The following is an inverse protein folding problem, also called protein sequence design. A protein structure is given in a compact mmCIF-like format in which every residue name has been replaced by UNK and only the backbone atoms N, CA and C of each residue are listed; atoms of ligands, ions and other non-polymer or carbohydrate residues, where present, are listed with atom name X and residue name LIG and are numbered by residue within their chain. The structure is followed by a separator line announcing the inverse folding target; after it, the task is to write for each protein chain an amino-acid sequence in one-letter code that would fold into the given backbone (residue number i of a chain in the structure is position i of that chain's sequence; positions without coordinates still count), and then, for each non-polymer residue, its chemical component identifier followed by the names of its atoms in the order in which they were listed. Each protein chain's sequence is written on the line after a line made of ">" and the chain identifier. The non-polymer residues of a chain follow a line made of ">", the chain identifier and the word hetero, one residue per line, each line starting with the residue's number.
data_IF_294448947322
#
_entry.id   IF_294448947322
#
_cell.length_a   1.000
_cell.length_b   1.000
_cell.length_c   1.000
_cell.angle_alpha   90.00
_cell.angle_beta   90.00
_cell.angle_gamma   90.00
#
_symmetry.space_group_name_H-M   'P 1'
#
loop_
_entity.id
_entity.type
_entity.pdbx_description
1 polymer ?
#
# COMPACT_ATOMS: atom_id res chain seq x y z
N UNK A 1 80.74 30.21 41.08
CA UNK A 1 81.71 30.61 41.86
C UNK A 1 82.23 29.11 42.37
N UNK A 2 82.80 27.73 42.49
CA UNK A 2 84.38 27.93 41.67
C UNK A 2 84.43 26.46 41.74
N UNK A 3 84.83 25.62 41.39
CA UNK A 3 85.63 26.33 40.44
C UNK A 3 86.01 24.58 38.97
N UNK A 4 86.14 25.12 37.89
CA UNK A 4 86.78 24.43 36.65
C UNK A 4 88.19 23.92 37.30
N UNK A 5 88.75 22.95 37.01
CA UNK A 5 90.02 22.20 36.79
C UNK A 5 91.18 22.33 37.90
N UNK A 6 91.17 21.43 38.54
CA UNK A 6 92.58 20.64 39.20
C UNK A 6 92.78 19.25 38.54
N UNK A 7 92.94 18.77 37.38
CA UNK A 7 94.47 18.84 36.80
C UNK A 7 95.03 17.91 37.85
N UNK A 8 95.45 16.92 36.77
CA UNK A 8 96.66 16.02 36.69
C UNK A 8 97.51 15.48 38.13
N UNK A 9 96.83 14.17 37.81
CA UNK A 9 97.68 12.82 38.74
C UNK A 9 97.70 12.08 38.01
N UNK A 10 98.10 11.81 36.72
CA UNK A 10 98.72 10.93 35.50
C UNK A 10 99.80 10.28 36.36
N UNK A 11 99.85 8.98 36.53
CA UNK A 11 100.71 7.50 36.58
C UNK A 11 99.74 6.35 36.30
N UNK A 12 100.89 5.29 35.81
CA UNK A 12 100.09 4.54 34.67
C UNK A 12 99.50 3.51 34.81
N UNK A 13 99.31 2.54 33.52
CA UNK A 13 98.94 0.92 33.19
C UNK A 13 99.76 0.17 33.97
N UNK A 14 99.04 -0.43 34.70
CA UNK A 14 99.18 -2.18 34.13
C UNK A 14 98.40 -2.77 35.22
N UNK A 15 97.31 -3.45 34.78
CA UNK A 15 97.34 -4.81 34.99
C UNK A 15 96.41 -5.75 34.62
N UNK A 16 96.27 -6.39 33.56
CA UNK A 16 95.63 -7.16 33.10
C UNK A 16 95.13 -8.78 33.50
N UNK A 17 93.87 -7.85 34.07
CA UNK A 17 93.22 -8.70 34.24
C UNK A 17 92.36 -10.12 33.69
N UNK A 18 93.36 -11.17 33.59
CA UNK A 18 92.61 -12.30 31.84
C UNK A 18 91.18 -12.74 32.67
N UNK A 19 90.22 -12.89 32.19
CA UNK A 19 88.99 -13.69 32.30
C UNK A 19 89.51 -15.28 32.24
N UNK A 20 89.10 -15.80 32.65
CA UNK A 20 89.16 -17.23 32.72
C UNK A 20 88.59 -18.21 31.15
N UNK A 21 89.59 -18.47 30.59
CA UNK A 21 88.56 -18.92 28.93
C UNK A 21 87.43 -19.38 28.94
N UNK A 22 86.72 -19.92 30.15
CA UNK A 22 85.44 -20.73 30.19
C UNK A 22 84.41 -20.13 30.28
N UNK A 23 84.63 -18.70 30.91
CA UNK A 23 83.42 -18.09 31.15
C UNK A 23 83.32 -16.92 29.87
N UNK A 24 84.15 -17.08 28.90
CA UNK A 24 84.04 -16.25 27.73
C UNK A 24 83.15 -17.55 26.16
N UNK A 25 83.44 -18.82 26.63
CA UNK A 25 83.34 -20.01 26.19
C UNK A 25 81.44 -19.63 26.54
N UNK A 26 80.91 -20.01 27.78
CA UNK A 26 79.90 -20.12 28.11
C UNK A 26 78.88 -18.91 27.39
N UNK A 27 79.17 -17.71 27.78
CA UNK A 27 78.72 -16.05 26.71
C UNK A 27 78.59 -16.53 25.80
N UNK A 28 79.67 -16.79 24.38
CA UNK A 28 79.44 -16.86 23.08
C UNK A 28 77.93 -17.91 22.42
N UNK A 29 78.20 -19.08 23.79
CA UNK A 29 77.21 -20.12 23.00
C UNK A 29 75.55 -19.66 23.82
N UNK A 30 75.65 -18.71 24.48
CA UNK A 30 74.57 -18.06 24.89
C UNK A 30 73.87 -17.15 23.54
N UNK A 31 74.93 -16.23 23.49
CA UNK A 31 74.43 -15.02 22.11
C UNK A 31 73.81 -16.19 21.00
N UNK A 32 75.08 -17.30 20.59
CA UNK A 32 74.94 -17.93 19.09
C UNK A 32 73.42 -18.37 19.33
N UNK A 33 72.94 -19.12 20.92
CA UNK A 33 71.26 -19.62 21.13
C UNK A 33 69.99 -18.22 20.69
N UNK A 34 70.66 -17.30 21.33
CA UNK A 34 69.63 -16.15 21.07
C UNK A 34 69.64 -15.58 19.76
N UNK A 35 70.51 -15.48 19.10
CA UNK A 35 70.36 -15.35 17.83
C UNK A 35 69.47 -16.22 16.27
N UNK A 36 70.18 -17.13 16.75
CA UNK A 36 69.33 -18.16 16.76
C UNK A 36 67.72 -18.34 16.56
N UNK A 37 67.22 -18.27 17.94
CA UNK A 37 65.13 -17.73 18.30
C UNK A 37 65.41 -16.63 17.78
N UNK A 38 65.64 -15.49 17.19
CA UNK A 38 65.55 -14.55 16.69
C UNK A 38 65.40 -14.46 15.03
N UNK A 39 66.11 -15.57 14.38
CA UNK A 39 65.65 -15.99 13.63
C UNK A 39 64.52 -16.93 13.30
N UNK A 40 64.59 -17.90 14.03
CA UNK A 40 63.12 -18.49 14.16
C UNK A 40 61.94 -17.20 14.52
N UNK A 41 62.21 -16.66 15.08
CA UNK A 41 60.90 -15.46 15.31
C UNK A 41 60.35 -14.67 14.00
N UNK A 42 61.29 -14.84 13.42
CA UNK A 42 61.23 -13.85 11.91
C UNK A 42 60.80 -14.72 11.25
N UNK A 43 61.15 -15.96 11.04
CA UNK A 43 60.96 -16.79 10.19
C UNK A 43 59.19 -17.05 10.52
N UNK A 44 58.59 -17.05 11.96
CA UNK A 44 57.48 -17.46 11.83
C UNK A 44 56.16 -16.12 11.78
N UNK A 45 57.14 -15.27 12.24
CA UNK A 45 56.50 -13.62 11.77
C UNK A 45 56.49 -13.49 10.29
N UNK A 46 57.17 -14.24 9.49
CA UNK A 46 56.88 -13.21 7.92
C UNK A 46 56.62 -14.24 7.08
N UNK A 47 56.75 -15.89 7.71
CA UNK A 47 57.02 -16.81 7.02
C UNK A 47 58.22 -17.26 6.04
N UNK A 48 58.94 -18.16 6.24
CA UNK A 48 60.59 -18.82 5.49
C UNK A 48 60.81 -18.19 4.19
N UNK A 49 59.66 -18.00 3.08
CA UNK A 49 60.20 -17.61 2.32
C UNK A 49 59.94 -16.05 1.81
N UNK A 50 59.10 -15.49 2.41
CA UNK A 50 59.25 -13.53 2.65
C UNK A 50 60.48 -13.60 3.33
N UNK A 51 61.00 -14.13 4.55
CA UNK A 51 62.18 -13.73 4.64
C UNK A 51 63.28 -13.67 4.02
N UNK A 52 63.12 -14.84 3.54
CA UNK A 52 64.23 -15.18 1.89
C UNK A 52 64.63 -13.69 1.41
N UNK A 53 63.45 -13.37 0.92
CA UNK A 53 62.91 -12.82 -0.30
C UNK A 53 63.35 -11.20 0.29
N UNK A 54 62.99 -11.29 1.31
CA UNK A 54 63.35 -9.44 2.46
C UNK A 54 64.59 -9.66 2.16
N UNK A 55 65.54 -10.63 3.07
CA UNK A 55 66.87 -10.74 3.51
C UNK A 55 67.27 -10.46 2.01
N UNK A 56 67.57 -11.22 0.98
CA UNK A 56 67.46 -10.80 -0.33
C UNK A 56 67.50 -9.03 -1.18
N UNK A 57 66.44 -8.51 -0.54
CA UNK A 57 66.34 -7.12 -0.78
C UNK A 57 67.56 -6.31 -0.17
N UNK A 58 67.81 -6.68 1.33
CA UNK A 58 68.66 -6.01 2.47
C UNK A 58 69.88 -6.24 2.45
N UNK A 59 70.06 -7.26 1.56
CA UNK A 59 71.39 -7.56 0.97
C UNK A 59 72.25 -8.39 2.40
N UNK A 60 71.61 -8.48 3.25
CA UNK A 60 71.54 -9.70 4.48
C UNK A 60 71.66 -11.17 4.51
N UNK A 61 71.21 -11.74 3.44
CA UNK A 61 70.75 -12.96 2.72
C UNK A 61 72.35 -14.14 2.91
N UNK A 62 73.71 -13.16 2.37
CA UNK A 62 74.84 -13.85 2.54
C UNK A 62 75.25 -13.85 4.45
N UNK A 63 75.21 -12.89 4.91
CA UNK A 63 75.65 -12.07 6.40
C UNK A 63 74.51 -13.48 7.17
N UNK A 64 73.12 -13.59 6.96
CA UNK A 64 72.49 -15.16 7.35
C UNK A 64 73.17 -15.64 8.26
N UNK A 65 74.13 -16.38 6.68
CA UNK A 65 74.59 -17.68 6.55
C UNK A 65 76.19 -17.87 7.22
N UNK A 66 76.57 -16.31 7.42
CA UNK A 66 78.38 -16.95 7.96
C UNK A 66 78.23 -17.11 9.30
N UNK A 67 79.56 -18.09 9.23
CA UNK A 67 79.90 -18.22 10.87
C UNK A 67 80.34 -17.27 11.72
N UNK A 68 80.62 -16.42 11.12
CA UNK A 68 80.43 -15.13 12.34
C UNK A 68 79.55 -15.14 12.96
N UNK A 69 79.42 -14.59 14.73
CA UNK A 69 78.19 -14.16 15.17
C UNK A 69 77.97 -12.36 14.56
N UNK A 70 78.80 -11.69 14.80
CA UNK A 70 78.78 -10.65 14.26
C UNK A 70 78.12 -10.13 13.07
N UNK A 71 78.59 -11.14 12.40
CA UNK A 71 77.93 -10.94 10.84
C UNK A 71 76.72 -11.05 10.95
N UNK A 72 76.10 -12.32 11.39
CA UNK A 72 74.32 -13.03 11.63
C UNK A 72 73.69 -11.95 12.38
N UNK A 73 74.17 -10.90 13.31
CA UNK A 73 73.97 -9.99 13.95
C UNK A 73 73.08 -8.87 13.23
N UNK A 74 74.42 -8.59 12.75
CA UNK A 74 74.23 -7.29 11.46
C UNK A 74 73.06 -8.05 10.47
N UNK A 75 73.30 -9.13 9.59
CA UNK A 75 71.76 -9.49 9.42
C UNK A 75 70.56 -9.27 9.90
N UNK A 76 70.43 -9.53 11.25
CA UNK A 76 69.02 -9.21 11.88
C UNK A 76 68.98 -7.87 11.99
N UNK A 77 69.83 -6.96 12.41
CA UNK A 77 69.57 -5.51 12.19
C UNK A 77 69.15 -4.84 11.42
N UNK A 78 69.35 -5.53 9.79
CA UNK A 78 69.31 -4.96 8.51
C UNK A 78 67.97 -5.57 8.51
N UNK A 79 67.64 -6.76 8.20
CA UNK A 79 66.11 -7.39 8.63
C UNK A 79 65.06 -7.12 9.42
N UNK A 80 65.15 -6.51 10.49
CA UNK A 80 64.56 -6.14 11.39
C UNK A 80 63.88 -4.67 11.39
N UNK A 81 65.27 -3.89 11.48
CA UNK A 81 64.88 -2.26 11.07
C UNK A 81 64.75 -2.24 9.56
N UNK A 82 65.08 -2.46 9.09
CA UNK A 82 64.54 -2.46 7.24
C UNK A 82 65.40 -1.75 6.66
N UNK A 83 66.76 -1.54 6.87
CA UNK A 83 67.87 -0.70 6.77
C UNK A 83 68.96 -1.28 6.24
N UNK A 84 68.85 -1.11 5.01
CA UNK A 84 70.41 -1.65 4.48
C UNK A 84 71.27 -1.36 4.72
N UNK A 85 71.63 0.38 4.53
CA UNK A 85 72.99 0.72 5.36
C UNK A 85 73.77 0.61 6.08
N UNK A 86 73.49 -0.12 7.01
CA UNK A 86 74.19 -0.59 8.28
C UNK A 86 75.02 -1.60 7.84
N UNK A 87 76.51 -1.04 7.22
CA UNK A 87 77.62 -1.83 7.16
C UNK A 87 78.16 -2.27 7.68
N UNK A 88 78.46 -2.10 9.20
CA UNK A 88 79.47 -2.62 9.73
C UNK A 88 79.08 -3.16 10.91
N UNK A 89 79.72 -4.52 11.07
CA UNK A 89 78.91 -5.62 12.24
C UNK A 89 79.53 -5.08 13.53
N UNK A 90 78.66 -5.21 14.39
CA UNK A 90 78.99 -4.75 16.04
C UNK A 90 80.23 -5.16 16.21
N UNK A 91 81.08 -4.52 17.45
CA UNK A 91 81.99 -5.24 17.79
C UNK A 91 81.37 -6.08 18.98
N UNK A 92 82.58 -6.93 19.20
CA UNK A 92 81.51 -8.26 20.35
C UNK A 92 81.21 -7.77 21.65
N UNK A 93 81.64 -6.44 21.71
CA UNK A 93 80.95 -6.35 23.26
C UNK A 93 80.07 -5.49 23.25
N UNK A 94 79.52 -4.85 22.11
CA UNK A 94 78.18 -4.26 21.88
C UNK A 94 76.81 -5.01 21.49
N UNK A 95 77.29 -6.26 20.85
CA UNK A 95 76.49 -7.38 20.68
C UNK A 95 75.17 -7.59 21.44
N UNK A 96 75.14 -7.69 23.03
CA UNK A 96 74.40 -7.93 24.07
C UNK A 96 73.47 -6.57 23.41
N UNK A 97 73.36 -5.40 23.43
CA UNK A 97 72.63 -4.04 23.50
C UNK A 97 72.07 -4.72 21.98
N UNK A 98 72.86 -4.61 21.37
CA UNK A 98 72.38 -4.39 19.32
C UNK A 98 71.29 -5.52 19.41
N UNK A 99 71.46 -6.77 20.14
CA UNK A 99 70.36 -8.17 20.14
C UNK A 99 69.24 -7.69 20.80
N UNK A 100 69.37 -6.66 22.11
CA UNK A 100 68.19 -6.18 22.88
C UNK A 100 67.41 -5.00 21.62
N UNK A 101 67.81 -4.11 21.54
CA UNK A 101 67.50 -3.17 20.04
C UNK A 101 66.65 -4.29 19.49
N UNK A 102 66.95 -5.13 18.39
CA UNK A 102 66.80 -6.08 18.00
C UNK A 102 65.17 -7.06 18.18
N UNK A 103 65.40 -7.00 19.28
CA UNK A 103 63.92 -8.02 20.23
C UNK A 103 63.27 -6.64 20.32
N UNK A 104 63.70 -5.60 21.09
CA UNK A 104 62.42 -4.23 20.91
C UNK A 104 61.59 -4.19 19.78
N UNK A 105 62.09 -3.91 18.68
CA UNK A 105 62.00 -3.58 17.18
C UNK A 105 60.97 -5.38 17.21
N UNK A 106 61.67 -6.22 17.18
CA UNK A 106 60.67 -7.19 16.56
C UNK A 106 59.49 -7.60 17.51
N UNK A 107 59.17 -7.20 18.85
CA UNK A 107 58.21 -7.20 19.57
C UNK A 107 57.30 -6.25 20.09
N UNK A 108 57.73 -4.94 18.90
CA UNK A 108 56.26 -3.81 18.56
C UNK A 108 55.94 -4.45 17.03
N UNK A 109 57.01 -4.84 16.03
CA UNK A 109 55.74 -5.59 14.62
C UNK A 109 55.37 -6.49 14.87
N UNK A 110 55.31 -7.31 16.28
CA UNK A 110 54.28 -8.37 16.70
C UNK A 110 53.63 -7.78 16.99
N UNK A 111 53.06 -6.81 17.82
CA UNK A 111 51.85 -6.11 18.28
C UNK A 111 51.23 -5.20 17.77
N UNK A 112 51.59 -4.97 16.49
CA UNK A 112 51.62 -4.30 15.77
C UNK A 112 50.41 -5.17 14.78
N UNK A 113 51.09 -6.13 14.17
CA UNK A 113 50.76 -7.32 13.31
C UNK A 113 49.26 -7.82 14.22
N UNK A 114 49.24 -8.06 15.46
CA UNK A 114 48.34 -8.75 16.01
C UNK A 114 46.71 -7.81 15.92
N UNK A 115 47.21 -6.45 16.21
CA UNK A 115 46.36 -5.49 15.74
C UNK A 115 45.44 -5.40 14.23
N UNK A 116 46.49 -5.56 13.76
CA UNK A 116 46.03 -5.35 12.25
C UNK A 116 45.07 -6.77 11.74
N UNK A 117 45.58 -7.83 12.31
CA UNK A 117 45.29 -9.47 12.39
C UNK A 117 43.52 -9.24 13.21
N UNK A 118 43.41 -8.24 13.82
CA UNK A 118 42.26 -8.19 14.52
C UNK A 118 41.24 -7.66 13.87
N UNK A 119 41.69 -6.63 13.58
CA UNK A 119 40.46 -5.13 12.90
C UNK A 119 40.05 -6.27 11.43
N UNK A 120 41.26 -6.73 10.57
CA UNK A 120 40.71 -7.75 9.49
C UNK A 120 39.57 -8.32 9.60
N UNK A 121 39.94 -9.02 11.25
CA UNK A 121 38.98 -10.57 11.11
C UNK A 121 37.34 -9.14 11.48
N UNK A 122 37.33 -8.12 12.23
CA UNK A 122 35.99 -7.60 12.46
C UNK A 122 35.81 -7.45 11.55
N UNK A 123 36.43 -6.61 10.42
CA UNK A 123 35.66 -6.45 9.03
C UNK A 123 34.99 -7.21 8.27
N UNK A 124 35.57 -8.49 8.22
CA UNK A 124 35.15 -9.76 7.30
C UNK A 124 33.60 -10.02 8.29
N UNK A 125 33.68 -10.04 9.74
CA UNK A 125 32.60 -10.71 10.40
C UNK A 125 31.36 -9.28 10.05
N UNK A 126 31.80 -8.43 10.18
CA UNK A 126 30.53 -7.49 9.64
C UNK A 126 30.55 -7.21 8.07
N UNK A 127 31.10 -7.42 7.15
CA UNK A 127 30.92 -7.61 5.98
C UNK A 127 29.82 -8.79 5.31
N UNK A 128 30.00 -9.53 6.48
CA UNK A 128 29.26 -11.18 6.26
C UNK A 128 27.63 -11.24 6.79
N UNK A 129 27.90 -9.76 7.90
CA UNK A 129 25.98 -9.73 8.37
C UNK A 129 25.60 -8.67 7.75
N UNK A 130 25.94 -8.02 7.08
CA UNK A 130 25.30 -6.71 6.04
C UNK A 130 25.13 -7.66 4.39
N UNK A 131 26.36 -8.42 3.89
CA UNK A 131 25.72 -9.39 3.25
C UNK A 131 24.28 -10.62 3.39
N UNK A 132 23.82 -11.09 4.81
CA UNK A 132 23.08 -11.52 5.26
C UNK A 132 22.07 -11.27 4.84
N UNK A 133 22.09 -9.71 5.57
CA UNK A 133 20.94 -8.64 6.01
C UNK A 133 20.28 -8.59 4.44
N UNK A 134 21.81 -8.36 4.00
CA UNK A 134 20.96 -7.70 2.15
C UNK A 134 20.10 -9.08 1.58
N UNK A 135 20.60 -9.89 1.48
CA UNK A 135 20.33 -11.48 1.21
C UNK A 135 18.71 -11.53 1.75
N UNK A 136 18.34 -11.53 2.72
CA UNK A 136 17.20 -11.09 3.25
C UNK A 136 16.03 -10.74 3.34
N UNK A 137 16.70 -9.58 2.73
CA UNK A 137 15.65 -8.33 1.89
C UNK A 137 15.49 -8.48 0.89
N UNK A 138 16.52 -9.35 -0.32
CA UNK A 138 16.09 -9.43 -1.39
C UNK A 138 14.90 -10.93 -0.99
N UNK A 139 15.58 -11.47 -0.32
CA UNK A 139 14.70 -12.55 -0.52
C UNK A 139 12.92 -12.14 0.11
N UNK A 140 12.66 -11.49 0.80
CA UNK A 140 11.88 -10.42 1.20
C UNK A 140 10.96 -9.99 -0.01
N UNK A 141 11.78 -8.98 -0.76
CA UNK A 141 11.07 -8.41 -2.24
C UNK A 141 10.19 -9.26 -2.86
N UNK A 142 11.31 -10.65 -3.29
CA UNK A 142 10.71 -11.39 -4.27
C UNK A 142 9.81 -12.50 -3.71
N UNK A 143 9.55 -12.81 -2.84
CA UNK A 143 8.19 -13.48 -2.09
C UNK A 143 7.24 -12.26 -1.85
N UNK A 144 7.17 -11.07 -2.02
CA UNK A 144 6.37 -9.95 -1.96
C UNK A 144 5.45 -9.74 -3.54
N UNK A 145 6.70 -9.79 -4.59
CA UNK A 145 6.31 -9.67 -5.85
C UNK A 145 5.67 -10.80 -6.41
N UNK A 146 6.28 -12.09 -6.17
CA UNK A 146 5.79 -13.51 -6.78
C UNK A 146 4.46 -13.89 -6.22
N UNK A 147 3.99 -13.13 -5.08
CA UNK A 147 2.72 -13.51 -4.82
C UNK A 147 1.69 -12.57 -5.20
N UNK A 148 0.66 -13.11 -6.40
CA UNK A 148 -0.32 -11.81 -6.39
C UNK A 148 -0.80 -11.39 -5.71
N UNK A 149 -2.18 -10.56 -5.97
CA UNK A 149 -3.31 -9.63 -4.79
C UNK A 149 -3.10 -10.99 -3.72
N UNK A 150 -3.65 -12.24 -3.88
CA UNK A 150 -4.22 -13.01 -2.95
C UNK A 150 -3.40 -14.10 -2.31
N UNK A 151 -3.65 -14.15 -1.13
CA UNK A 151 -2.94 -14.70 0.16
C UNK A 151 -4.10 -15.69 0.94
N UNK A 152 -3.37 -16.81 1.37
CA UNK A 152 -4.73 -17.87 2.01
C UNK A 152 -5.55 -17.77 2.41
N UNK A 153 -5.65 -16.34 3.55
CA UNK A 153 -6.99 -15.65 4.15
C UNK A 153 -7.98 -14.69 3.03
N UNK A 154 -7.46 -14.13 1.95
CA UNK A 154 -8.13 -13.73 0.93
C UNK A 154 -8.88 -14.71 -0.23
N UNK A 155 -8.49 -15.71 -0.14
CA UNK A 155 -8.56 -17.41 -0.69
C UNK A 155 -10.04 -17.62 0.26
N UNK A 156 -9.23 -18.01 1.05
CA UNK A 156 -10.93 -18.48 2.19
C UNK A 156 -12.09 -17.13 2.34
N UNK A 157 -11.63 -16.12 2.28
CA UNK A 157 -12.72 -15.12 2.45
C UNK A 157 -13.69 -15.25 1.05
N UNK A 158 -12.61 -15.20 -0.15
CA UNK A 158 -13.43 -15.84 -1.67
C UNK A 158 -14.08 -16.60 -1.21
N UNK A 159 -13.95 -18.05 -1.22
CA UNK A 159 -14.59 -19.35 -0.92
C UNK A 159 -15.73 -19.30 0.00
N UNK A 160 -15.60 -18.11 1.26
CA UNK A 160 -16.53 -18.04 2.17
C UNK A 160 -18.05 -17.66 0.96
N UNK A 161 -17.67 -16.40 0.47
CA UNK A 161 -18.72 -15.64 0.06
C UNK A 161 -19.29 -16.25 -1.20
N UNK A 162 -18.48 -17.11 -1.95
CA UNK A 162 -18.97 -17.78 -3.17
C UNK A 162 -19.74 -18.69 -2.70
N UNK A 163 -19.86 -19.36 -1.57
CA UNK A 163 -20.35 -20.27 -0.78
C UNK A 163 -21.82 -19.81 -0.24
N UNK A 164 -22.03 -18.32 0.43
CA UNK A 164 -22.66 -17.74 0.62
C UNK A 164 -24.03 -17.68 -0.38
N UNK A 165 -22.82 -16.61 -1.41
CA UNK A 165 -23.87 -16.45 -2.77
C UNK A 165 -24.48 -17.50 -3.53
N UNK A 166 -24.26 -18.85 -3.13
CA UNK A 166 -24.79 -20.33 -4.07
C UNK A 166 -26.15 -20.07 -2.69
N UNK A 167 -26.28 -19.88 -1.62
CA UNK A 167 -27.35 -20.01 -0.94
C UNK A 167 -28.58 -18.31 -1.23
N UNK A 168 -28.67 -18.41 -2.00
CA UNK A 168 -30.39 -18.26 -2.53
C UNK A 168 -31.43 -18.22 -1.85
N UNK A 169 -32.07 -17.47 -1.04
CA UNK A 169 -32.99 -17.55 -0.74
C UNK A 169 -34.42 -17.01 -1.88
N UNK A 170 -35.36 -17.22 -1.95
CA UNK A 170 -36.73 -17.44 -2.85
C UNK A 170 -36.61 -15.42 -2.89
N UNK A 171 -36.95 -15.47 -4.34
CA UNK A 171 -37.58 -14.19 -4.44
C UNK A 171 -38.32 -13.27 -3.53
N UNK A 172 -38.07 -12.00 -2.63
CA UNK A 172 -38.89 -11.84 -1.59
C UNK A 172 -40.12 -11.84 -2.54
N UNK A 173 -41.66 -12.26 -1.46
CA UNK A 173 -42.88 -12.39 -2.19
C UNK A 173 -43.32 -10.78 -2.13
N UNK A 174 -42.52 -9.66 -1.79
CA UNK A 174 -42.85 -8.31 -1.89
C UNK A 174 -42.26 -8.01 -3.52
N UNK A 175 -41.55 -8.65 -4.25
CA UNK A 175 -41.49 -8.40 -5.48
C UNK A 175 -41.89 -9.18 -6.52
N UNK A 176 -42.50 -10.00 -6.56
CA UNK A 176 -43.53 -10.72 -6.99
C UNK A 176 -45.09 -10.21 -7.01
N UNK A 177 -45.54 -9.67 -5.86
CA UNK A 177 -46.46 -9.13 -5.09
C UNK A 177 -46.63 -7.55 -6.34
N UNK A 178 -45.74 -6.77 -6.66
CA UNK A 178 -45.70 -5.89 -7.05
C UNK A 178 -46.36 -5.87 -8.91
N UNK A 179 -46.82 -4.64 -9.31
CA UNK A 179 -47.29 -4.49 -10.96
C UNK A 179 -46.63 -4.39 -11.76
N UNK A 180 -46.64 -5.29 -12.62
CA UNK A 180 -46.17 -6.01 -14.00
C UNK A 180 -46.49 -4.73 -15.01
N UNK A 181 -47.24 -4.45 -15.11
CA UNK A 181 -47.23 -3.35 -16.13
C UNK A 181 -48.63 -1.92 -16.00
N UNK A 182 -48.27 -0.61 -16.19
CA UNK A 182 -48.98 0.70 -16.02
C UNK A 182 -50.50 0.14 -15.93
N UNK A 183 -50.79 -0.76 -16.42
CA UNK A 183 -52.50 -0.72 -16.31
C UNK A 183 -53.10 -1.71 -15.09
N UNK A 184 -52.12 -2.22 -13.78
CA UNK A 184 -51.61 -3.20 -12.71
C UNK A 184 -51.94 -1.88 -11.86
N UNK A 185 -51.54 -0.60 -12.57
CA UNK A 185 -51.17 0.51 -11.30
C UNK A 185 -52.60 0.94 -11.01
N UNK A 186 -53.08 0.78 -9.35
CA UNK A 186 -54.37 0.88 -8.93
C UNK A 186 -54.34 2.66 -8.55
N UNK A 187 -54.97 3.64 -8.84
CA UNK A 187 -56.04 4.95 -7.98
C UNK A 187 -54.72 5.96 -8.72
N UNK A 188 -53.68 6.03 -9.31
CA UNK A 188 -52.25 6.88 -10.06
C UNK A 188 -52.79 6.90 -11.27
N UNK A 189 -53.84 6.83 -12.50
CA UNK A 189 -53.50 7.26 -13.69
C UNK A 189 -53.51 8.69 -14.05
N UNK A 190 -53.63 9.41 -13.15
CA UNK A 190 -53.60 11.06 -13.45
C UNK A 190 -51.69 10.73 -13.47
N UNK A 191 -51.31 10.56 -12.17
CA UNK A 191 -49.81 10.40 -11.68
C UNK A 191 -48.97 9.84 -12.95
N UNK A 192 -49.56 8.37 -13.14
CA UNK A 192 -48.67 7.43 -14.58
C UNK A 192 -48.71 8.22 -16.07
N UNK A 193 -50.31 8.92 -16.37
CA UNK A 193 -49.95 9.62 -17.12
C UNK A 193 -48.92 11.37 -17.24
N UNK A 194 -49.62 12.00 -16.11
CA UNK A 194 -48.32 12.90 -16.41
C UNK A 194 -46.37 12.45 -16.26
N UNK A 195 -46.86 11.71 -15.61
CA UNK A 195 -44.89 10.41 -15.58
C UNK A 195 -44.49 10.87 -16.96
N UNK A 196 -45.40 9.77 -17.28
CA UNK A 196 -45.20 9.15 -19.31
C UNK A 196 -45.07 10.57 -20.04
N UNK A 197 -46.08 11.60 -20.05
CA UNK A 197 -45.68 12.48 -20.63
C UNK A 197 -44.36 13.38 -20.43
N UNK A 198 -43.98 13.26 -19.65
CA UNK A 198 -42.79 13.83 -19.42
C UNK A 198 -41.47 13.40 -19.62
N UNK A 199 -41.44 12.45 -19.19
CA UNK A 199 -40.19 11.08 -19.24
C UNK A 199 -40.40 10.45 -21.00
N UNK A 200 -41.24 9.78 -21.54
CA UNK A 200 -41.67 9.38 -23.05
C UNK A 200 -41.92 10.40 -23.88
N UNK A 201 -40.85 11.05 -24.01
CA UNK A 201 -40.77 12.16 -25.25
C UNK A 201 -39.29 12.46 -25.53
N UNK A 202 -39.63 13.25 -26.87
CA UNK A 202 -37.47 13.40 -27.73
C UNK A 202 -36.92 13.71 -26.03
N UNK A 203 -37.16 14.88 -25.23
CA UNK A 203 -36.55 15.74 -24.27
C UNK A 203 -36.90 15.19 -22.96
N UNK A 204 -36.80 14.18 -22.61
CA UNK A 204 -37.44 13.84 -21.28
C UNK A 204 -37.09 14.64 -19.94
N UNK A 205 -38.03 15.16 -18.88
CA UNK A 205 -37.82 15.90 -18.36
C UNK A 205 -37.28 15.25 -16.56
N UNK A 206 -36.40 15.73 -16.27
CA UNK A 206 -36.34 15.87 -14.72
C UNK A 206 -37.54 16.00 -14.26
N UNK A 207 -37.76 14.81 -13.21
CA UNK A 207 -39.66 14.89 -12.35
C UNK A 207 -38.92 14.54 -10.57
N UNK A 208 -39.97 15.19 -10.38
CA UNK A 208 -39.82 15.17 -8.65
C UNK A 208 -41.69 14.52 -8.23
N UNK A 209 -41.66 13.38 -8.00
CA UNK A 209 -42.86 12.85 -6.88
C UNK A 209 -42.91 12.80 -6.08
N UNK A 210 -44.12 13.39 -5.41
CA UNK A 210 -44.56 13.92 -4.46
C UNK A 210 -45.82 12.78 -4.15
N UNK A 211 -46.12 12.47 -2.72
CA UNK A 211 -47.14 11.38 -2.26
C UNK A 211 -46.96 11.09 -1.17
N UNK A 212 -48.06 10.01 -0.50
CA UNK A 212 -47.79 9.65 1.01
C UNK A 212 -46.76 7.74 0.55
N UNK A 213 -46.31 7.57 1.42
CA UNK A 213 -45.41 6.11 1.42
C UNK A 213 -46.06 5.00 1.01
N UNK A 214 -45.76 4.10 0.42
CA UNK A 214 -46.60 2.90 -0.01
C UNK A 214 -47.31 3.03 -1.25
N UNK A 215 -47.66 4.26 -1.98
CA UNK A 215 -48.52 4.43 -3.12
C UNK A 215 -48.10 3.82 -4.40
N UNK A 216 -46.73 3.57 -4.87
CA UNK A 216 -46.55 3.15 -5.89
C UNK A 216 -45.80 4.20 -6.63
N UNK A 217 -44.69 4.93 -6.23
CA UNK A 217 -43.84 5.79 -6.68
C UNK A 217 -42.55 5.68 -7.65
N UNK A 218 -41.85 4.36 -6.51
CA UNK A 218 -40.85 3.61 -7.15
C UNK A 218 -41.10 2.82 -8.20
N UNK A 219 -42.34 1.86 -8.28
CA UNK A 219 -43.07 1.24 -8.84
C UNK A 219 -43.12 1.89 -10.24
N UNK A 220 -44.25 2.79 -10.27
CA UNK A 220 -44.52 3.66 -11.53
C UNK A 220 -43.25 4.08 -11.91
N UNK A 221 -42.77 5.18 -11.73
CA UNK A 221 -40.87 5.47 -12.08
C UNK A 221 -40.38 4.00 -12.77
N UNK A 222 -40.60 2.78 -12.44
CA UNK A 222 -39.74 1.59 -12.78
C UNK A 222 -40.38 1.53 -14.15
N UNK A 223 -41.67 1.44 -14.06
CA UNK A 223 -42.71 0.93 -15.23
C UNK A 223 -42.73 2.33 -16.37
N UNK A 224 -42.52 2.98 -16.19
CA UNK A 224 -42.64 4.23 -17.08
C UNK A 224 -41.40 4.20 -17.95
N UNK A 225 -40.33 4.31 -17.26
CA UNK A 225 -39.16 3.69 -18.02
C UNK A 225 -39.43 2.27 -19.04
N UNK A 226 -39.41 1.46 -18.77
CA UNK A 226 -39.71 0.19 -19.49
C UNK A 226 -40.93 0.56 -20.48
N UNK A 227 -41.86 1.39 -20.45
CA UNK A 227 -42.75 1.76 -21.74
C UNK A 227 -42.11 2.54 -22.86
N UNK A 228 -41.22 4.18 -21.90
CA UNK A 228 -40.34 5.01 -22.59
C UNK A 228 -39.40 4.08 -23.57
N UNK A 229 -38.90 2.64 -23.07
CA UNK A 229 -37.35 2.16 -24.17
C UNK A 229 -37.94 1.64 -25.07
N UNK A 230 -39.73 0.99 -25.05
CA UNK A 230 -40.05 0.75 -26.50
C UNK A 230 -40.82 1.78 -27.49
N UNK A 231 -40.75 2.89 -27.29
CA UNK A 231 -40.55 4.39 -28.17
C UNK A 231 -39.58 4.82 -28.63
N UNK A 232 -39.67 4.46 -30.21
CA UNK A 232 -38.30 4.89 -30.77
C UNK A 232 -37.83 6.62 -30.84
N UNK A 233 -38.80 7.04 -30.58
CA UNK A 233 -38.62 8.64 -30.28
C UNK A 233 -37.94 9.08 -29.15
N UNK A 234 -37.93 8.29 -27.93
CA UNK A 234 -37.27 8.22 -27.01
C UNK A 234 -35.58 8.58 -27.07
N UNK A 235 -34.96 9.42 -26.18
CA UNK A 235 -33.86 8.72 -25.94
C UNK A 235 -33.38 7.63 -25.38
N UNK A 236 -33.86 6.80 -24.83
CA UNK A 236 -33.89 5.12 -24.08
C UNK A 236 -33.38 4.55 -24.93
N UNK A 237 -31.91 4.10 -24.72
CA UNK A 237 -32.01 2.78 -25.38
C UNK A 237 -32.58 1.71 -24.69
N UNK A 238 -32.52 0.27 -25.20
CA UNK A 238 -32.95 -1.05 -24.63
C UNK A 238 -32.24 -1.16 -23.59
N UNK A 239 -30.99 -0.87 -23.44
CA UNK A 239 -30.13 -0.63 -21.87
C UNK A 239 -29.97 -0.06 -21.30
N UNK A 240 -30.70 1.16 -21.46
CA UNK A 240 -30.92 2.03 -20.47
C UNK A 240 -31.01 1.30 -18.94
N UNK A 241 -30.24 2.29 -17.95
CA UNK A 241 -29.81 1.09 -16.89
C UNK A 241 -31.30 2.16 -15.75
N UNK A 242 -32.02 1.55 -15.04
CA UNK A 242 -32.90 2.20 -13.92
C UNK A 242 -31.89 2.38 -12.34
N UNK A 243 -30.97 3.11 -11.94
CA UNK A 243 -30.43 3.10 -11.05
C UNK A 243 -31.23 3.57 -9.70
N UNK A 244 -31.24 2.60 -9.08
CA UNK A 244 -32.33 3.07 -7.56
C UNK A 244 -31.47 3.94 -6.23
N UNK A 245 -31.47 4.74 -5.51
CA UNK A 245 -30.84 4.99 -4.26
C UNK A 245 -32.09 5.24 -3.50
N UNK A 246 -31.72 5.39 -2.00
CA UNK A 246 -32.09 6.07 -0.89
C UNK A 246 -31.40 7.18 -0.58
N UNK A 247 -32.10 8.44 -0.63
CA UNK A 247 -31.41 9.66 -0.47
C UNK A 247 -30.98 9.65 0.99
N UNK A 248 -31.32 8.57 1.90
CA UNK A 248 -31.51 8.82 3.52
C UNK A 248 -29.51 8.37 3.71
N UNK A 249 -29.56 6.87 2.57
CA UNK A 249 -28.20 6.39 2.72
C UNK A 249 -27.24 7.17 2.01
N UNK A 250 -27.64 8.29 1.45
CA UNK A 250 -25.98 8.93 1.02
C UNK A 250 -25.96 10.45 2.21
N UNK A 251 -24.70 9.71 2.55
CA UNK A 251 -23.91 10.22 3.86
C UNK A 251 -23.03 11.93 2.70
N UNK A 252 -22.66 13.22 2.75
CA UNK A 252 -22.39 13.73 2.32
C UNK A 252 -20.80 13.40 3.06
N UNK A 253 -19.75 13.04 2.74
CA UNK A 253 -18.08 13.66 3.49
C UNK A 253 -17.29 14.80 3.46
N UNK A 254 -17.35 15.60 3.64
CA UNK A 254 -16.83 17.06 3.62
C UNK A 254 -14.85 17.13 3.19
N UNK A 255 -14.65 15.68 3.45
CA UNK A 255 -13.42 15.41 3.25
C UNK A 255 -13.01 14.38 1.44
N UNK A 256 -14.21 14.64 0.89
CA UNK A 256 -14.94 14.00 -0.31
C UNK A 256 -14.02 12.25 -0.78
N UNK A 257 -13.80 11.80 0.42
CA UNK A 257 -13.30 10.66 0.76
C UNK A 257 -13.56 9.25 0.11
N UNK A 258 -15.25 9.58 0.19
CA UNK A 258 -16.27 8.65 -0.44
C UNK A 258 -17.79 9.60 -0.99
N UNK A 259 -17.59 9.54 -1.83
CA UNK A 259 -19.02 9.85 -2.79
C UNK A 259 -19.97 8.79 -2.97
N UNK A 260 -20.85 7.79 -2.22
CA UNK A 260 -20.96 7.32 -3.45
C UNK A 260 -22.33 7.43 -4.85
N UNK A 261 -22.58 9.13 -5.02
CA UNK A 261 -23.62 9.44 -5.86
C UNK A 261 -22.58 10.19 -6.85
N UNK A 262 -21.77 10.56 -6.36
CA UNK A 262 -20.88 11.36 -7.44
C UNK A 262 -19.67 10.27 -7.97
N UNK A 263 -19.21 9.55 -7.15
CA UNK A 263 -17.77 8.93 -7.21
C UNK A 263 -16.75 10.23 -6.46
N UNK A 264 -15.88 9.59 -6.30
CA UNK A 264 -14.56 9.82 -5.43
C UNK A 264 -13.03 9.49 -6.08
N UNK A 265 -12.40 10.47 -5.76
CA UNK A 265 -10.33 9.62 -5.93
C UNK A 265 -9.96 8.86 -4.74
N UNK A 266 -9.47 8.68 -5.08
CA UNK A 266 -8.45 7.08 -4.21
C UNK A 266 -6.97 8.14 -4.45
N UNK A 267 -6.67 8.67 -3.56
CA UNK A 267 -5.08 9.45 -3.48
C UNK A 267 -4.65 8.38 -3.24
N UNK A 268 -2.83 8.13 -3.90
CA UNK A 268 -1.88 6.71 -3.72
C UNK A 268 -1.88 6.54 -2.10
N UNK A 269 -1.30 7.35 -1.59
CA UNK A 269 -1.38 7.08 0.14
C UNK A 269 -2.37 6.19 1.00
N UNK A 270 -3.88 6.45 0.32
CA UNK A 270 -5.10 5.43 1.13
C UNK A 270 -5.08 4.23 -0.01
N UNK A 271 -4.51 3.81 -0.88
CA UNK A 271 -4.63 2.86 -2.01
C UNK A 271 -3.61 1.51 -1.30
N UNK A 272 -4.74 1.19 -0.57
CA UNK A 272 -3.90 -0.06 0.42
C UNK A 272 -3.76 -0.93 0.20
N UNK A 273 -4.23 -1.28 -1.24
CA UNK A 273 -4.53 -2.57 -1.64
C UNK A 273 -4.40 -3.23 -2.92
N UNK A 274 -4.06 -2.18 -4.24
CA UNK A 274 -3.67 -2.61 -5.78
C UNK A 274 -2.28 -1.51 -6.20
N UNK A 275 -1.50 -2.71 -5.98
CA UNK A 275 -0.05 -2.27 -6.05
C UNK A 275 -0.04 -1.43 -7.28
N UNK A 276 -0.88 -2.09 -8.56
CA UNK A 276 -0.53 -1.48 -10.05
C UNK A 276 -0.50 0.03 -10.28
N UNK A 277 -1.06 0.49 -9.56
CA UNK A 277 -1.26 1.75 -9.50
C UNK A 277 -0.51 2.51 -7.91
N UNK A 278 -0.67 2.21 -7.03
CA UNK A 278 -0.11 2.63 -6.32
C UNK A 278 1.40 2.75 -6.00
N UNK A 279 2.37 2.24 -6.56
CA UNK A 279 3.57 2.30 -7.22
C UNK A 279 4.31 3.39 -7.78
N UNK A 280 2.81 3.61 -8.70
CA UNK A 280 3.37 4.53 -9.74
C UNK A 280 2.66 5.95 -9.06
N UNK A 281 1.70 5.90 -7.79
CA UNK A 281 1.67 7.28 -7.70
C UNK A 281 0.40 7.94 -8.06
N UNK A 282 -0.56 7.23 -8.82
CA UNK A 282 -1.34 7.55 -9.58
C UNK A 282 -2.67 7.70 -8.87
N UNK A 283 -3.76 8.39 -8.69
CA UNK A 283 -4.86 8.55 -7.92
C UNK A 283 -5.92 7.78 -9.15
N UNK A 284 -6.60 7.07 -8.32
CA UNK A 284 -7.31 6.20 -9.01
C UNK A 284 -9.53 6.75 -8.79
N UNK A 285 -9.60 6.94 -9.66
CA UNK A 285 -11.11 7.81 -10.00
C UNK A 285 -12.29 6.72 -9.48
N UNK A 286 -13.09 6.59 -8.81
CA UNK A 286 -13.73 5.51 -8.71
C UNK A 286 -15.46 6.28 -8.95
N UNK A 287 -15.88 5.63 -10.10
CA UNK A 287 -17.35 6.34 -10.66
C UNK A 287 -18.88 6.56 -9.33
N UNK A 288 -19.49 7.11 -9.66
CA UNK A 288 -20.36 6.89 -8.89
C UNK A 288 -21.89 6.89 -9.25
N UNK A 289 -23.07 6.44 -8.99
CA UNK A 289 -24.57 5.90 -9.30
C UNK A 289 -25.05 7.21 -10.29
N UNK A 290 -24.24 8.43 -10.43
CA UNK A 290 -25.17 9.17 -11.45
C UNK A 290 -24.48 8.56 -13.25
N UNK A 291 -22.65 8.17 -12.66
CA UNK A 291 -22.46 7.86 -13.92
C UNK A 291 -23.13 6.40 -14.00
N UNK A 292 -23.35 5.48 -13.57
CA UNK A 292 -23.97 4.20 -13.92
C UNK A 292 -25.38 4.54 -14.14
N UNK A 293 -26.32 5.35 -13.83
CA UNK A 293 -27.45 5.93 -14.50
C UNK A 293 -27.03 6.24 -15.91
N UNK A 294 -26.06 6.84 -16.38
CA UNK A 294 -25.42 7.77 -17.84
C UNK A 294 -26.18 6.96 -18.70
N UNK A 295 -27.30 7.32 -20.01
CA UNK A 295 -28.46 6.76 -21.05
C UNK A 295 -29.48 6.74 -20.26
N UNK A 296 -29.38 6.46 -19.14
CA UNK A 296 -30.88 5.82 -18.39
C UNK A 296 -31.78 7.06 -17.38
N UNK A 297 -31.79 6.26 -16.07
CA UNK A 297 -32.31 7.07 -15.12
C UNK A 297 -32.06 6.82 -13.92
N UNK A 298 -31.62 7.57 -12.96
CA UNK A 298 -31.27 8.07 -11.58
C UNK A 298 -32.84 8.21 -11.16
N UNK A 299 -33.14 7.12 -10.21
CA UNK A 299 -34.37 7.13 -8.89
C UNK A 299 -33.51 7.60 -7.60
N UNK A 300 -33.98 8.76 -6.97
CA UNK A 300 -33.51 8.75 -5.41
C UNK A 300 -34.73 9.21 -5.05
N UNK A 301 -35.33 8.27 -4.21
CA UNK A 301 -36.10 8.27 -2.89
C UNK A 301 -36.05 8.72 -1.52
N UNK A 302 -37.02 9.32 -1.00
CA UNK A 302 -36.50 10.50 -0.47
C UNK A 302 -35.67 11.35 -0.34
N UNK A 303 -35.52 12.44 -1.79
CA UNK A 303 -34.90 13.14 -1.90
C UNK A 303 -34.78 14.35 -1.03
N UNK A 304 -35.92 15.26 -0.22
CA UNK A 304 -35.72 15.82 1.13
C UNK A 304 -34.86 15.40 2.02
N UNK A 305 -34.31 13.83 2.94
CA UNK A 305 -33.61 13.70 3.24
C UNK A 305 -32.44 14.01 2.96
N UNK A 306 -31.87 13.71 1.77
CA UNK A 306 -30.14 14.54 1.02
C UNK A 306 -29.80 15.62 1.91
N UNK A 307 -28.39 15.81 2.16
CA UNK A 307 -27.77 16.52 2.60
C UNK A 307 -28.13 17.53 1.33
N UNK A 308 -28.27 18.96 1.85
CA UNK A 308 -28.10 20.09 0.75
C UNK A 308 -27.05 20.71 0.15
N UNK A 309 -25.65 20.57 0.50
CA UNK A 309 -24.60 20.48 -0.95
C UNK A 309 -24.59 19.45 -1.29
N UNK A 310 -24.86 17.87 -1.25
CA UNK A 310 -24.84 16.70 -1.94
C UNK A 310 -26.29 16.89 -3.33
N UNK A 311 -27.33 17.60 -2.75
CA UNK A 311 -27.80 18.42 -3.50
C UNK A 311 -27.83 19.29 -4.94
N UNK A 312 -26.79 20.13 -4.43
CA UNK A 312 -26.33 21.20 -5.13
C UNK A 312 -25.38 20.75 -5.80
N UNK A 313 -24.51 19.47 -5.42
CA UNK A 313 -23.97 18.94 -6.19
C UNK A 313 -24.22 18.24 -8.02
N UNK A 314 -25.62 17.22 -7.09
CA UNK A 314 -26.38 16.69 -8.24
C UNK A 314 -26.84 17.51 -9.16
N UNK A 315 -27.40 18.95 -8.66
CA UNK A 315 -27.97 20.11 -9.32
C UNK A 315 -26.26 20.17 -10.86
N UNK A 316 -25.47 20.31 -10.35
CA UNK A 316 -24.45 20.52 -10.70
C UNK A 316 -24.26 19.72 -12.18
N UNK A 317 -24.49 18.55 -11.59
CA UNK A 317 -24.31 17.05 -12.89
C UNK A 317 -25.24 17.10 -13.65
N UNK A 318 -26.63 18.01 -13.16
CA UNK A 318 -27.74 17.55 -13.99
C UNK A 318 -27.86 18.71 -15.18
N UNK A 319 -26.65 19.85 -14.75
CA UNK A 319 -26.39 20.74 -15.90
C UNK A 319 -25.10 20.55 -17.25
N UNK A 320 -24.29 19.97 -16.15
CA UNK A 320 -22.82 19.55 -17.04
C UNK A 320 -22.78 18.35 -17.46
N UNK A 321 -23.85 17.59 -17.24
CA UNK A 321 -24.18 16.06 -18.15
C UNK A 321 -23.22 14.65 -16.92
N UNK A 322 -22.01 15.71 -16.58
CA UNK A 322 -20.51 14.93 -16.59
C UNK A 322 -19.98 15.02 -15.14
N UNK A 323 -19.29 14.36 -14.41
CA UNK A 323 -18.83 14.24 -13.32
C UNK A 323 -17.29 14.64 -13.36
N UNK A 324 -16.87 15.75 -12.66
CA UNK A 324 -15.27 16.52 -12.58
C UNK A 324 -14.69 15.48 -11.24
N UNK A 325 -13.17 15.12 -11.71
CA UNK A 325 -12.72 14.44 -10.78
C UNK A 325 -11.45 15.85 -10.54
N UNK A 326 -10.95 15.74 -9.16
CA UNK A 326 -9.84 16.78 -8.36
C UNK A 326 -9.05 15.67 -8.13
N UNK A 327 -7.57 15.75 -8.14
CA UNK A 327 -6.45 15.36 -7.08
C UNK A 327 -5.43 16.05 -7.20
N UNK A 328 -4.42 16.47 -6.16
CA UNK A 328 -3.43 17.44 -5.94
C UNK A 328 -2.81 16.36 -6.83
N UNK A 329 -1.97 15.22 -7.02
CA UNK A 329 -1.71 14.09 -6.89
C UNK A 329 -1.36 13.34 -8.44
N UNK A 330 -2.35 14.50 -9.28
CA UNK A 330 -2.61 14.08 -10.85
C UNK A 330 -1.83 15.11 -11.23
N UNK A 331 -0.66 14.37 -12.39
CA UNK A 331 0.10 15.41 -13.36
C UNK A 331 -0.84 14.84 -14.66
N UNK A 332 -1.42 15.68 -15.56
CA UNK A 332 -1.29 15.27 -17.15
C UNK A 332 -0.69 14.79 -17.81
N UNK A 333 0.56 15.22 -17.43
CA UNK A 333 1.77 14.91 -18.42
C UNK A 333 2.57 13.42 -18.29
N UNK A 334 2.24 12.95 -17.22
CA UNK A 334 2.88 11.65 -16.91
C UNK A 334 2.35 10.79 -17.51
N UNK A 335 3.63 10.04 -18.14
CA UNK A 335 3.54 9.04 -18.97
C UNK A 335 2.95 7.92 -18.50
N UNK A 336 3.30 7.93 -17.35
CA UNK A 336 2.25 6.62 -16.00
C UNK A 336 1.23 6.53 -16.36
N UNK A 337 0.49 7.40 -16.16
CA UNK A 337 -0.98 7.70 -16.16
C UNK A 337 -1.68 6.78 -17.50
N UNK A 338 -2.54 5.94 -17.56
CA UNK A 338 -3.44 5.63 -17.92
C UNK A 338 -4.91 6.27 -18.53
N UNK A 339 -4.48 5.90 -20.17
CA UNK A 339 -5.60 7.08 -21.05
C UNK A 339 -6.87 7.20 -20.32
N UNK A 340 -7.70 6.62 -19.87
CA UNK A 340 -9.00 6.48 -19.45
C UNK A 340 -9.53 6.91 -18.00
N UNK A 341 -7.87 6.96 -17.15
CA UNK A 341 -7.85 8.21 -15.95
C UNK A 341 -7.53 9.79 -16.78
N UNK A 342 -6.54 9.59 -17.26
CA UNK A 342 -6.17 10.81 -18.04
C UNK A 342 -8.10 11.43 -18.92
N UNK A 343 -8.86 10.58 -19.72
CA UNK A 343 -9.83 10.91 -19.73
C UNK A 343 -10.55 11.49 -19.12
N UNK A 344 -11.13 10.73 -17.76
CA UNK A 344 -12.14 11.24 -16.64
C UNK A 344 -11.84 12.61 -15.51
N UNK A 345 -10.09 12.71 -15.74
CA UNK A 345 -9.64 13.77 -15.04
C UNK A 345 -10.19 14.89 -16.04
N UNK A 346 -9.44 14.89 -17.89
CA UNK A 346 -10.03 16.09 -18.25
C UNK A 346 -11.04 16.62 -18.73
N UNK A 347 -12.08 15.70 -19.43
CA UNK A 347 -13.60 15.63 -20.01
C UNK A 347 -14.38 15.40 -19.11
N UNK A 348 -14.46 14.61 -17.08
CA UNK A 348 -15.09 14.09 -16.27
C UNK A 348 -15.69 12.53 -16.99
N UNK A 349 -16.82 11.90 -16.14
CA UNK A 349 -17.08 10.58 -16.22
C UNK A 349 -18.48 11.11 -17.02
N UNK A 350 -19.16 10.31 -17.90
CA UNK A 350 -20.46 10.82 -18.28
C UNK A 350 -21.54 10.52 -17.16
N UNK A 351 -22.19 11.65 -17.54
CA UNK A 351 -23.46 11.00 -16.42
C UNK A 351 -24.86 12.14 -17.06
N UNK A 352 -25.08 12.08 -17.77
CA UNK A 352 -26.55 12.63 -18.76
C UNK A 352 -27.46 11.38 -18.56
N UNK A 353 -28.20 11.90 -17.36
CA UNK A 353 -29.23 10.71 -17.24
C UNK A 353 -30.63 11.61 -17.03
N UNK A 354 -31.53 10.92 -16.76
CA UNK A 354 -32.88 11.38 -16.29
C UNK A 354 -32.99 11.25 -15.13
N UNK A 355 -33.50 12.61 -14.07
CA UNK A 355 -33.20 12.90 -12.95
C UNK A 355 -35.00 12.14 -11.95
N UNK A 356 -35.21 10.76 -11.87
CA UNK A 356 -36.69 10.65 -10.91
C UNK A 356 -36.50 10.86 -9.54
N UNK A 357 -36.80 12.08 -8.75
CA UNK A 357 -36.61 11.92 -7.57
C UNK A 357 -38.14 11.56 -6.90
N UNK A 358 -38.16 11.19 -5.95
CA UNK A 358 -39.21 10.82 -4.56
C UNK A 358 -39.43 11.38 -3.57
N UNK A 359 -40.02 11.54 -2.76
CA UNK A 359 -40.29 12.64 -1.38
C UNK A 359 -41.96 12.18 -1.12
N UNK A 360 -41.75 12.13 0.01
CA UNK A 360 -43.31 12.21 1.19
C UNK A 360 -43.22 13.45 1.80
N UNK A 361 -41.80 14.76 1.61
CA UNK A 361 -42.12 16.26 1.79
C UNK A 361 -42.66 17.08 1.56
N UNK A 362 -43.45 18.15 2.13
CA UNK A 362 -43.79 19.18 1.47
C UNK A 362 -42.96 19.95 0.00
N UNK A 363 -43.80 19.99 -0.93
CA UNK A 363 -42.87 21.05 -1.79
C UNK A 363 -42.32 21.93 -1.33
N UNK A 364 -43.06 22.69 -0.09
CA UNK A 364 -42.38 24.10 0.26
C UNK A 364 -41.03 23.81 1.13
N UNK A 365 -40.94 22.24 1.62
CA UNK A 365 -39.71 21.97 2.66
C UNK A 365 -38.55 21.48 1.46
N UNK A 366 -38.85 20.81 0.13
CA UNK A 366 -37.49 20.87 -1.04
C UNK A 366 -36.82 22.46 -1.35
N UNK A 367 -35.82 21.69 -1.47
CA UNK A 367 -35.00 23.26 -1.70
C UNK A 367 -35.31 23.52 -3.81
N UNK A 368 -35.96 24.85 -3.62
CA UNK A 368 -36.23 25.60 -4.73
C UNK A 368 -35.67 25.43 -6.27
N UNK A 369 -34.35 25.19 -6.04
CA UNK A 369 -33.02 25.10 -6.91
C UNK A 369 -33.11 23.96 -7.42
N UNK A 370 -33.71 22.45 -6.66
CA UNK A 370 -33.97 21.41 -7.70
C UNK A 370 -35.38 21.57 -8.22
N UNK A 371 -36.85 21.73 -7.68
CA UNK A 371 -38.01 22.06 -8.06
C UNK A 371 -38.06 23.19 -8.90
N UNK A 372 -37.18 24.17 -9.00
CA UNK A 372 -37.52 24.63 -10.87
C UNK A 372 -36.77 24.44 -11.53
N UNK A 373 -36.24 22.82 -11.89
CA UNK A 373 -35.18 22.22 -12.80
C UNK A 373 -35.98 20.87 -12.80
N UNK A 374 -37.19 20.33 -12.22
CA UNK A 374 -37.91 19.51 -12.57
C UNK A 374 -38.85 19.90 -12.36
N UNK A 375 -40.33 18.80 -13.36
CA UNK A 375 -41.28 19.12 -13.53
C UNK A 375 -42.41 18.42 -11.97
N UNK A 376 -43.01 18.41 -11.24
CA UNK A 376 -43.71 18.28 -10.24
C UNK A 376 -44.69 17.19 -10.67
N UNK A 377 -44.58 15.85 -10.13
CA UNK A 377 -46.14 15.13 -10.65
C UNK A 377 -46.10 14.85 -9.21
N UNK A 378 -47.78 14.77 -8.84
CA UNK A 378 -48.26 14.23 -7.96
C UNK A 378 -48.78 12.62 -7.43
N UNK A 379 -49.09 12.06 -6.64
CA UNK A 379 -49.17 10.43 -6.43
C UNK A 379 -50.70 11.37 -5.40
N UNK A 380 -51.95 10.26 -5.43
CA UNK A 380 -52.90 10.63 -4.29
C UNK A 380 -53.07 9.63 -3.57
N UNK A 381 -53.35 10.14 -2.76
CA UNK A 381 -53.48 8.85 -1.56
C UNK A 381 -54.46 7.94 -2.03
N UNK A 382 -54.75 6.73 -1.29
CA UNK A 382 -55.16 5.61 -2.08
C UNK A 382 -56.59 5.64 -0.85
N UNK A 383 -57.69 5.25 -2.20
CA UNK A 383 -58.51 5.15 -1.06
C UNK A 383 -59.09 3.80 -1.06
N UNK A 384 -60.27 3.36 -0.08
CA UNK A 384 -60.45 1.85 0.39
C UNK A 384 -60.55 0.67 -0.87
N UNK A 385 -61.36 1.70 -1.76
CA UNK A 385 -61.38 1.17 -3.32
C UNK A 385 -60.37 0.17 -3.71
N UNK A 386 -59.49 1.24 -3.71
CA UNK A 386 -57.86 1.42 -4.27
C UNK A 386 -57.13 -0.10 -3.58
N UNK A 387 -57.53 -0.17 -2.74
CA UNK A 387 -56.39 -1.21 -1.29
C UNK A 387 -57.54 -2.82 -1.82
N UNK A 388 -58.51 -2.21 -1.84
CA UNK A 388 -59.22 -3.72 -2.04
C UNK A 388 -58.74 -4.50 -3.65
N UNK A 389 -58.79 -3.71 -4.63
CA UNK A 389 -58.36 -4.03 -5.96
C UNK A 389 -56.72 -4.19 -6.02
N UNK A 390 -56.32 -3.58 -5.21
CA UNK A 390 -54.53 -3.92 -5.02
C UNK A 390 -54.27 -5.31 -4.39
N UNK A 391 -55.01 -5.47 -3.37
CA UNK A 391 -54.98 -6.82 -2.58
C UNK A 391 -55.64 -7.63 -3.49
N UNK A 392 -56.66 -7.71 -4.37
CA UNK A 392 -57.58 -8.66 -5.33
C UNK A 392 -55.96 -8.77 -5.91
N UNK A 393 -55.90 -8.00 -6.88
CA UNK A 393 -54.28 -8.15 -7.93
C UNK A 393 -53.15 -8.58 -6.96
N UNK A 394 -52.52 -8.34 -6.25
CA UNK A 394 -51.83 -9.22 -5.34
C UNK A 394 -52.30 -10.62 -5.09
N UNK A 395 -53.47 -10.84 -4.63
CA UNK A 395 -53.97 -12.29 -4.56
C UNK A 395 -53.70 -13.16 -6.04
N UNK A 396 -53.93 -12.44 -6.77
CA UNK A 396 -54.38 -13.20 -8.46
C UNK A 396 -52.64 -13.22 -8.65
N UNK A 397 -51.60 -12.76 -8.45
CA UNK A 397 -50.02 -12.84 -8.43
C UNK A 397 -49.87 -14.18 -7.78
N UNK A 398 -49.90 -13.99 -6.97
CA UNK A 398 -49.55 -15.26 -5.87
C UNK A 398 -50.32 -17.07 -6.45
N UNK A 399 -51.21 -16.61 -7.23
CA UNK A 399 -52.37 -17.74 -7.53
C UNK A 399 -53.23 -18.34 -6.64
N UNK A 400 -53.43 -17.24 -5.37
CA UNK A 400 -53.87 -18.21 -4.06
C UNK A 400 -55.57 -17.59 -3.70
N UNK A 401 -56.41 -18.83 -3.50
CA UNK A 401 -57.64 -18.36 -3.37
C UNK A 401 -57.64 -18.05 -1.70
N UNK A 402 -58.96 -16.76 -1.77
CA UNK A 402 -58.74 -15.83 -0.28
C UNK A 402 -60.30 -15.82 -0.63
N UNK A 403 -60.63 -15.39 1.00
CA UNK A 403 -62.25 -15.17 1.45
C UNK A 403 -62.82 -13.87 0.54
N UNK A 404 -63.48 -13.97 0.20
CA UNK A 404 -64.11 -12.56 -0.54
C UNK A 404 -64.10 -11.33 0.57
N UNK A 405 -64.06 -11.50 2.15
CA UNK A 405 -63.96 -10.35 2.93
C UNK A 405 -62.71 -10.08 3.08
N UNK A 406 -61.47 -10.77 2.28
CA UNK A 406 -60.35 -10.45 3.33
C UNK A 406 -59.67 -8.94 2.17
N UNK A 407 -60.10 -8.64 1.53
CA UNK A 407 -60.01 -7.56 0.50
C UNK A 407 -60.53 -6.12 1.67
N UNK A 408 -61.94 -6.55 1.66
CA UNK A 408 -62.64 -5.29 2.42
C UNK A 408 -61.86 -5.30 4.25
N UNK A 409 -61.44 -6.25 4.90
CA UNK A 409 -60.99 -6.03 5.85
C UNK A 409 -59.15 -5.55 5.77
N UNK A 410 -58.59 -5.70 5.18
CA UNK A 410 -57.20 -4.78 4.60
C UNK A 410 -57.62 -3.40 4.45
N UNK A 411 -58.46 -3.25 3.60
CA UNK A 411 -58.81 -1.66 3.01
C UNK A 411 -59.16 -1.14 4.39
N UNK A 412 -59.90 -1.65 5.26
CA UNK A 412 -59.91 -0.74 6.65
C UNK A 412 -58.91 -0.66 7.88
N UNK A 413 -57.66 -1.10 7.36
CA UNK A 413 -56.68 -1.28 8.35
C UNK A 413 -55.53 -0.78 7.66
N UNK A 414 -55.68 -0.22 6.02
CA UNK A 414 -54.47 0.67 5.40
C UNK A 414 -55.16 0.94 4.24
N UNK A 415 -53.89 2.30 4.48
CA UNK A 415 -54.61 3.11 3.28
C UNK A 415 -53.20 2.89 1.95
N UNK A 416 -52.09 2.12 2.30
CA UNK A 416 -50.79 2.30 1.36
C UNK A 416 -51.02 0.60 0.64
N UNK A 417 -50.75 1.04 -0.17
CA UNK A 417 -50.53 -0.54 -1.45
C UNK A 417 -49.41 -1.47 -0.57
N UNK A 418 -48.44 -0.85 -0.11
CA UNK A 418 -47.11 -1.84 -0.07
C UNK A 418 -48.00 -2.41 1.23
N UNK A 419 -48.74 -2.18 2.18
CA UNK A 419 -48.46 -2.48 3.59
C UNK A 419 -49.79 -3.75 3.71
N UNK A 420 -50.64 -3.31 2.37
CA UNK A 420 -52.01 -3.84 1.86
C UNK A 420 -51.29 -5.21 1.32
N UNK A 421 -50.18 -5.62 0.45
CA UNK A 421 -49.54 -6.45 -0.56
C UNK A 421 -48.94 -7.12 0.62
N UNK A 422 -48.38 -6.69 1.92
CA UNK A 422 -47.40 -7.35 2.66
C UNK A 422 -48.70 -7.84 3.67
N UNK A 423 -49.38 -7.50 4.32
CA UNK A 423 -50.33 -8.29 4.97
C UNK A 423 -51.37 -9.24 3.94
N UNK A 424 -51.09 -9.61 3.28
CA UNK A 424 -51.55 -10.54 2.22
C UNK A 424 -50.87 -11.73 2.23
N UNK A 425 -49.18 -11.08 1.58
CA UNK A 425 -48.40 -12.10 1.96
C UNK A 425 -47.60 -12.67 3.51
N UNK A 426 -47.88 -12.57 4.13
CA UNK A 426 -48.20 -12.34 5.72
C UNK A 426 -48.98 -13.49 6.06
N UNK A 427 -50.21 -13.96 5.81
CA UNK A 427 -51.36 -14.09 5.42
C UNK A 427 -51.19 -15.36 4.99
N UNK A 428 -50.74 -14.98 4.00
CA UNK A 428 -50.07 -16.15 3.20
C UNK A 428 -49.38 -17.39 3.40
N UNK A 429 -48.32 -16.60 3.90
CA UNK A 429 -47.31 -17.34 4.58
C UNK A 429 -47.34 -17.98 6.02
N UNK A 430 -48.45 -17.72 6.86
CA UNK A 430 -49.48 -18.32 7.85
C UNK A 430 -50.11 -19.33 7.62
N UNK A 431 -50.83 -19.43 6.29
CA UNK A 431 -51.70 -20.53 5.86
C UNK A 431 -51.33 -21.85 4.85
N UNK A 432 -50.25 -21.58 5.05
CA UNK A 432 -49.21 -22.51 4.51
C UNK A 432 -48.71 -23.94 5.20
#
# INVERSE_FOLDING_TARGET
>A
MKNLLQKLSVRPKQNESTVPLHDRLLDEEQLLRQVAAVFALLSNLYGSDKLVLKAGKLEALKLMRSESLEDRVLALQRIVFEDPTIENPPHRKDLPEALNEIEEEIADLIARRTVEDKIEKKIAERMQQRHEEYLKEIKFQILQEAAGPDNPNTLKKLADLEKMDEITLAKSVMETLKPSNLGEVVGQERAVKALLGKIASPFPQHVILYGPPGVGKTTVARLVLEEAKKLQFTPFKEEASFVEVDGTTLRWDPREVTNPLLGSVHDPIYQGARRDLAEGGVPEPKLGLVTEAHGGVLFIDEIGEMDPMLQNKLLKVLEDKRVSFDSAYYDPNDPNVPKYIKKLFSDGAPADFVLIAATTRDPMEISPAIRSRCAEVYFEPLDQDDIKEIVISAAGRLKVKFDPKIPELVSKYTVEGRKAAGILADAFGLAL
#
